data_IF_254621321371
#
_entry.id   IF_254621321371
#
_cell.length_a   1.000
_cell.length_b   1.000
_cell.length_c   1.000
_cell.angle_alpha   90.00
_cell.angle_beta   90.00
_cell.angle_gamma   90.00
#
_symmetry.space_group_name_H-M   'P 1'
#
loop_
_entity.id
_entity.type
_entity.pdbx_description
1 polymer ?
#
# COMPACT_ATOMS: atom_id res chain seq x y z
N UNK A 1 2.66 -34.94 77.83
CA UNK A 1 1.73 -33.69 78.21
C UNK A 1 0.80 -33.37 76.79
N UNK A 2 -0.09 -32.79 76.94
CA UNK A 2 -1.18 -32.50 76.32
C UNK A 2 -1.23 -31.25 76.26
N UNK A 3 -0.85 -30.53 74.93
CA UNK A 3 -1.24 -29.01 74.13
C UNK A 3 -1.87 -28.93 73.24
N UNK A 4 -2.51 -27.92 72.79
CA UNK A 4 -3.20 -27.52 71.71
C UNK A 4 -2.33 -26.26 71.03
N UNK A 5 -2.02 -26.47 69.66
CA UNK A 5 -1.62 -25.25 69.11
C UNK A 5 -2.53 -24.16 69.11
N UNK A 6 -2.98 -23.18 69.82
CA UNK A 6 -3.76 -22.18 70.38
C UNK A 6 -3.61 -20.56 69.09
N UNK A 7 -2.54 -20.36 68.59
CA UNK A 7 -2.13 -19.27 67.65
C UNK A 7 -0.84 -19.91 66.99
N UNK A 8 -1.42 -19.40 65.75
CA UNK A 8 0.30 -19.25 64.77
C UNK A 8 0.07 -17.59 64.49
N UNK A 9 1.77 -17.00 64.57
CA UNK A 9 2.01 -15.81 64.11
C UNK A 9 2.78 -16.19 62.53
N UNK A 10 1.98 -15.65 61.45
CA UNK A 10 2.49 -15.86 60.08
C UNK A 10 3.51 -14.64 60.28
N UNK A 11 3.49 -13.54 60.33
CA UNK A 11 4.65 -12.72 60.78
C UNK A 11 5.83 -13.13 61.37
N UNK A 12 5.62 -13.56 62.76
CA UNK A 12 7.19 -13.99 63.11
C UNK A 12 7.30 -15.76 62.99
N UNK A 13 6.73 -16.07 62.80
CA UNK A 13 6.98 -17.65 62.62
C UNK A 13 6.52 -18.37 63.66
N UNK A 14 6.35 -17.52 65.09
CA UNK A 14 5.66 -18.23 66.12
C UNK A 14 4.85 -19.02 66.03
N UNK A 15 5.16 -20.44 66.97
CA UNK A 15 3.88 -21.07 67.28
C UNK A 15 3.93 -21.32 68.70
N UNK A 16 2.38 -20.18 69.17
CA UNK A 16 1.73 -21.15 70.66
C UNK A 16 1.30 -21.89 70.96
N UNK A 17 1.92 -22.60 72.12
CA UNK A 17 1.46 -23.90 72.31
C UNK A 17 1.17 -24.05 74.02
N UNK A 18 -0.21 -24.01 73.97
CA UNK A 18 -0.80 -24.34 75.64
C UNK A 18 -0.76 -25.67 76.20
N UNK A 19 0.13 -25.31 77.12
CA UNK A 19 0.44 -26.94 77.58
C UNK A 19 -0.95 -26.71 79.05
N UNK A 20 -2.24 -27.63 78.31
CA UNK A 20 -3.19 -27.84 79.55
C UNK A 20 -3.07 -28.25 80.76
N UNK A 21 -2.51 -28.97 80.81
CA UNK A 21 -1.61 -30.47 82.20
C UNK A 21 -0.72 -31.24 81.79
N UNK A 22 0.26 -31.14 82.97
CA UNK A 22 1.19 -32.14 83.09
C UNK A 22 0.74 -33.16 83.98
N UNK A 23 0.12 -34.34 83.57
CA UNK A 23 -0.80 -35.31 84.30
C UNK A 23 0.59 -36.47 84.63
N UNK A 24 1.16 -36.48 86.33
CA UNK A 24 2.17 -37.70 86.37
C UNK A 24 3.04 -36.82 86.77
N UNK A 25 3.63 -37.33 87.94
CA UNK A 25 5.44 -37.68 88.12
C UNK A 25 5.90 -38.78 87.55
N UNK A 26 7.21 -38.51 86.89
CA UNK A 26 8.17 -39.07 85.99
C UNK A 26 8.90 -38.35 84.84
N UNK A 27 9.87 -38.98 84.44
CA UNK A 27 10.42 -39.11 83.42
C UNK A 27 9.55 -38.66 81.83
N UNK A 28 9.23 -37.75 81.59
CA UNK A 28 8.12 -37.94 80.43
C UNK A 28 8.78 -37.75 78.82
N UNK A 29 8.29 -39.28 78.32
CA UNK A 29 8.68 -38.83 76.99
C UNK A 29 9.05 -37.83 75.91
N UNK A 30 9.54 -37.44 75.19
CA UNK A 30 9.33 -36.74 73.95
C UNK A 30 8.00 -36.69 73.44
N UNK A 31 7.14 -35.62 73.45
CA UNK A 31 5.92 -35.08 72.61
C UNK A 31 6.16 -34.23 71.08
N UNK A 32 5.89 -34.94 70.30
CA UNK A 32 6.03 -34.50 68.82
C UNK A 32 4.50 -33.87 68.14
N UNK A 33 4.90 -32.60 67.89
CA UNK A 33 3.65 -31.66 67.12
C UNK A 33 3.96 -31.92 65.74
N UNK A 34 3.14 -32.73 64.83
CA UNK A 34 2.91 -32.94 63.71
C UNK A 34 2.14 -31.57 62.63
N UNK A 35 2.93 -30.73 62.17
CA UNK A 35 2.13 -29.91 61.11
C UNK A 35 2.15 -30.59 60.07
N UNK A 36 0.60 -31.04 59.83
CA UNK A 36 0.27 -31.63 58.71
C UNK A 36 0.11 -30.62 57.55
N UNK A 37 1.02 -30.84 56.33
CA UNK A 37 1.39 -29.52 55.19
C UNK A 37 -0.38 -29.47 54.62
N UNK A 38 -0.92 -28.28 54.54
CA UNK A 38 -2.41 -28.23 54.05
C UNK A 38 -2.22 -28.58 52.80
N UNK A 39 -3.06 -29.37 52.36
CA UNK A 39 -3.60 -30.93 51.49
C UNK A 39 -3.91 -30.00 50.11
N UNK A 40 -4.10 -28.88 50.41
CA UNK A 40 -4.07 -27.55 49.48
C UNK A 40 -3.54 -26.38 49.47
N UNK A 41 -3.03 -25.70 48.30
CA UNK A 41 -2.51 -24.53 48.20
C UNK A 41 -1.19 -24.11 49.10
N UNK A 42 -0.12 -24.68 48.59
CA UNK A 42 0.89 -23.62 49.24
C UNK A 42 1.46 -22.50 48.86
N UNK A 43 0.75 -21.61 49.37
CA UNK A 43 1.42 -20.10 49.23
C UNK A 43 2.18 -19.81 49.84
N UNK A 44 3.62 -19.14 49.32
CA UNK A 44 4.77 -18.54 49.14
C UNK A 44 4.56 -16.99 49.44
N UNK A 45 3.70 -16.23 51.10
CA UNK A 45 3.44 -14.82 51.00
C UNK A 45 4.80 -14.28 50.93
N UNK A 46 5.53 -13.83 50.29
CA UNK A 46 6.75 -12.49 50.18
C UNK A 46 6.08 -11.21 49.85
N UNK A 47 6.27 -10.47 51.25
CA UNK A 47 6.48 -8.50 51.38
C UNK A 47 7.68 -8.07 51.12
N UNK A 48 7.47 -7.77 49.86
CA UNK A 48 9.35 -6.94 49.40
C UNK A 48 9.94 -7.53 49.22
N UNK A 49 9.98 -8.73 49.09
CA UNK A 49 10.92 -10.16 48.55
C UNK A 49 11.78 -10.25 47.19
N UNK A 50 12.91 -10.07 47.22
CA UNK A 50 13.69 -10.73 45.97
C UNK A 50 14.36 -11.79 46.45
N UNK A 51 14.02 -12.27 44.47
CA UNK A 51 15.14 -13.41 44.68
C UNK A 51 15.95 -13.74 43.60
N UNK A 52 17.14 -13.83 44.14
CA UNK A 52 18.27 -14.05 43.75
C UNK A 52 18.90 -15.08 43.26
N UNK A 53 19.93 -15.57 42.82
CA UNK A 53 20.55 -17.04 42.57
C UNK A 53 21.59 -16.28 41.77
N UNK A 54 23.00 -17.34 42.06
CA UNK A 54 24.34 -17.24 41.40
C UNK A 54 24.42 -18.76 40.78
N UNK A 55 23.63 -19.63 39.70
CA UNK A 55 23.80 -20.47 39.51
C UNK A 55 23.17 -20.86 37.76
N UNK A 56 23.85 -21.75 37.45
CA UNK A 56 23.30 -22.27 36.35
C UNK A 56 21.65 -22.99 35.81
N UNK A 57 21.10 -22.64 36.90
CA UNK A 57 19.67 -23.07 37.17
C UNK A 57 18.87 -22.50 37.71
N UNK A 58 17.49 -22.05 36.86
CA UNK A 58 16.75 -21.16 37.03
C UNK A 58 16.33 -20.54 38.67
N UNK A 59 16.93 -19.23 39.04
CA UNK A 59 16.18 -18.78 39.91
C UNK A 59 15.03 -18.86 40.21
N UNK A 60 13.74 -18.79 39.63
CA UNK A 60 12.46 -19.44 39.91
C UNK A 60 11.76 -20.13 38.75
N UNK A 61 11.62 -21.08 39.06
CA UNK A 61 10.76 -21.86 37.89
C UNK A 61 9.56 -22.12 37.94
N UNK A 62 8.55 -21.80 37.70
CA UNK A 62 7.11 -21.64 37.48
C UNK A 62 6.66 -22.57 36.90
N UNK A 63 6.39 -23.95 36.98
CA UNK A 63 5.38 -24.53 36.31
C UNK A 63 4.04 -25.45 36.99
N UNK A 64 3.24 -24.52 35.66
CA UNK A 64 1.58 -24.83 36.38
C UNK A 64 1.26 -26.30 35.16
N UNK A 65 1.02 -27.19 36.40
CA UNK A 65 0.92 -28.51 36.18
C UNK A 65 -0.69 -28.61 35.76
N UNK A 66 -1.58 -27.60 36.43
CA UNK A 66 -2.95 -27.30 36.52
C UNK A 66 -3.99 -26.84 35.30
N UNK A 67 -5.07 -26.28 35.08
CA UNK A 67 -5.70 -25.56 34.17
C UNK A 67 -5.43 -24.15 34.44
N UNK A 68 -4.64 -23.25 35.61
CA UNK A 68 -4.71 -22.40 35.64
C UNK A 68 -3.34 -21.68 34.78
N UNK A 69 -3.41 -20.25 35.24
CA UNK A 69 -2.74 -19.45 35.02
C UNK A 69 -0.82 -19.57 35.22
N UNK A 70 -0.21 -19.83 34.62
CA UNK A 70 1.42 -19.80 35.13
C UNK A 70 1.87 -18.82 35.91
N UNK A 71 1.65 -17.51 35.41
CA UNK A 71 1.85 -16.38 36.34
C UNK A 71 0.61 -15.31 36.10
N UNK A 72 0.85 -14.99 37.24
CA UNK A 72 -0.14 -13.61 36.93
C UNK A 72 0.90 -12.65 37.70
N UNK A 73 0.49 -11.35 37.43
CA UNK A 73 0.95 -10.35 38.27
C UNK A 73 -0.36 -9.47 38.44
N UNK A 74 -0.78 -9.00 39.27
CA UNK A 74 -1.48 -7.84 39.65
C UNK A 74 -1.38 -6.66 40.17
N UNK A 75 -1.82 -5.04 39.67
CA UNK A 75 -1.36 -4.24 39.93
C UNK A 75 -2.07 -3.47 41.09
N UNK A 76 -3.40 -3.87 41.16
CA UNK A 76 -4.78 -3.16 41.77
C UNK A 76 -5.59 -4.67 42.84
N UNK A 77 -6.67 -4.05 43.21
CA UNK A 77 -7.47 -5.05 44.10
C UNK A 77 -7.78 -6.85 42.99
N UNK A 78 -7.59 -7.62 44.08
CA UNK A 78 -7.34 -8.75 43.39
C UNK A 78 -8.88 -8.97 43.18
N UNK A 79 -9.82 -9.16 42.01
CA UNK A 79 -9.14 -9.60 41.08
C UNK A 79 -8.86 -8.51 39.84
N UNK A 80 -7.36 -8.32 39.50
CA UNK A 80 -7.35 -7.46 38.56
C UNK A 80 -8.18 -7.58 37.23
N UNK A 81 -8.29 -6.58 36.70
CA UNK A 81 -8.84 -6.38 35.73
C UNK A 81 -7.90 -6.68 34.33
N UNK A 82 -6.73 -6.19 34.37
CA UNK A 82 -5.93 -5.41 33.65
C UNK A 82 -4.66 -5.96 33.54
N UNK A 83 -4.14 -7.56 34.45
CA UNK A 83 -3.01 -8.00 34.88
C UNK A 83 -1.85 -8.20 33.49
N UNK A 84 -0.40 -8.55 33.83
CA UNK A 84 -0.06 -9.15 33.35
C UNK A 84 -0.18 -10.59 33.37
N UNK A 85 -0.37 -11.54 32.77
CA UNK A 85 -0.51 -12.86 32.59
C UNK A 85 -0.02 -13.86 31.43
N UNK A 86 0.82 -15.07 32.00
CA UNK A 86 1.46 -16.07 31.15
C UNK A 86 0.35 -17.19 31.62
N UNK A 87 -0.26 -17.52 30.48
CA UNK A 87 -1.18 -18.78 30.62
C UNK A 87 -1.01 -20.04 30.51
N UNK A 88 -1.50 -21.01 30.59
CA UNK A 88 -1.02 -22.40 30.68
C UNK A 88 -0.71 -22.83 29.09
N UNK A 89 -0.96 -22.24 28.12
CA UNK A 89 -0.90 -22.41 26.83
C UNK A 89 0.39 -21.72 26.56
N UNK A 90 0.95 -20.98 27.32
CA UNK A 90 2.38 -20.40 27.01
C UNK A 90 1.95 -18.98 26.34
N UNK A 91 0.42 -18.15 26.06
CA UNK A 91 0.65 -17.41 25.60
C UNK A 91 0.53 -16.30 26.90
N UNK A 92 1.30 -15.16 26.39
CA UNK A 92 1.57 -13.82 27.14
C UNK A 92 0.34 -12.73 27.24
N UNK A 93 -0.26 -12.45 28.08
CA UNK A 93 -1.16 -11.17 27.89
C UNK A 93 -1.05 -9.90 28.47
N UNK A 94 -1.12 -8.96 28.07
CA UNK A 94 -0.96 -7.86 28.94
C UNK A 94 -2.23 -6.98 29.13
N UNK A 95 -3.00 -6.61 30.11
CA UNK A 95 -3.93 -5.80 30.11
C UNK A 95 -5.37 -6.37 30.10
N UNK A 96 -5.56 -7.79 30.07
CA UNK A 96 -6.19 -8.21 30.36
C UNK A 96 -6.30 -10.17 30.49
N UNK A 97 -7.15 -10.84 30.84
CA UNK A 97 -7.30 -11.94 31.97
C UNK A 97 -7.31 -13.19 31.26
N UNK A 98 -7.75 -13.66 30.01
CA UNK A 98 -7.72 -14.48 29.07
C UNK A 98 -7.34 -13.59 27.50
N UNK A 99 -7.12 -14.88 26.65
CA UNK A 99 -6.99 -14.70 25.39
C UNK A 99 -7.99 -14.24 24.33
N UNK A 100 -8.04 -13.61 23.71
CA UNK A 100 -9.23 -12.87 22.44
C UNK A 100 -8.99 -13.67 21.39
N UNK A 101 -10.19 -13.48 20.62
CA UNK A 101 -9.69 -14.49 18.92
C UNK A 101 -10.52 -13.60 18.32
N UNK A 102 -9.79 -13.26 17.11
CA UNK A 102 -9.70 -12.45 16.42
C UNK A 102 -10.42 -13.63 14.70
N UNK A 103 -11.44 -13.29 14.42
CA UNK A 103 -11.67 -14.78 13.61
C UNK A 103 -10.85 -14.76 12.26
N UNK A 104 -10.33 -13.47 11.58
CA UNK A 104 -8.81 -13.54 10.96
C UNK A 104 -7.98 -13.91 10.56
N UNK A 105 -7.32 -14.45 12.26
CA UNK A 105 -6.17 -14.54 12.33
C UNK A 105 -6.36 -16.40 13.50
N UNK A 106 -5.02 -16.94 13.72
CA UNK A 106 -4.73 -17.85 15.29
C UNK A 106 -4.42 -16.83 15.97
N UNK A 107 -5.11 -17.33 17.06
CA UNK A 107 -4.85 -16.51 18.73
C UNK A 107 -3.40 -16.19 18.67
N UNK A 108 -3.00 -14.90 18.55
CA UNK A 108 -1.48 -15.01 19.08
C UNK A 108 -0.95 -14.76 20.24
N UNK A 109 0.20 -15.48 20.51
CA UNK A 109 0.64 -16.00 21.78
C UNK A 109 1.34 -14.58 22.93
N UNK A 110 1.22 -13.45 21.90
CA UNK A 110 1.11 -12.33 22.37
C UNK A 110 0.11 -11.23 22.56
N UNK A 111 -0.80 -10.61 23.41
CA UNK A 111 -1.51 -9.62 23.21
C UNK A 111 -1.37 -8.73 24.44
N UNK A 112 -1.84 -7.29 23.55
CA UNK A 112 -1.73 -6.01 24.45
C UNK A 112 -3.40 -5.76 23.99
N UNK A 113 -3.78 -5.26 25.42
CA UNK A 113 -4.77 -4.89 25.39
C UNK A 113 -5.04 -3.50 26.36
N UNK A 114 -5.76 -2.62 25.60
CA UNK A 114 -5.89 -1.26 26.71
C UNK A 114 -7.06 -1.01 26.66
N UNK A 115 -7.81 -1.01 27.76
CA UNK A 115 -9.36 -0.21 27.69
C UNK A 115 -9.18 1.67 27.84
N UNK A 116 -10.27 2.14 28.33
CA UNK A 116 -10.33 3.68 28.36
C UNK A 116 -9.94 4.04 29.87
N UNK A 117 -10.42 2.84 30.76
CA UNK A 117 -10.13 3.14 31.75
C UNK A 117 -8.63 3.21 32.30
N UNK A 118 -7.38 2.56 31.64
CA UNK A 118 -5.90 2.52 31.71
C UNK A 118 -5.04 3.70 31.21
N UNK A 119 -5.84 4.71 30.07
CA UNK A 119 -5.03 5.77 29.72
C UNK A 119 -4.28 4.96 28.69
N UNK A 120 -4.04 4.31 28.29
CA UNK A 120 -2.85 3.78 27.72
C UNK A 120 -3.29 3.27 26.45
N UNK A 121 -2.56 3.11 25.01
CA UNK A 121 -2.35 2.70 24.18
C UNK A 121 -1.71 0.94 24.04
N UNK A 122 -2.89 0.00 23.48
CA UNK A 122 -2.30 -1.30 22.94
C UNK A 122 -1.70 -1.18 22.03
N UNK A 123 -0.28 -1.21 21.93
CA UNK A 123 0.64 -1.06 20.71
C UNK A 123 2.20 -1.37 21.59
N UNK A 124 3.08 -1.39 20.28
CA UNK A 124 4.57 -2.19 20.46
C UNK A 124 5.12 -0.69 20.04
N UNK A 125 6.33 0.13 20.71
CA UNK A 125 7.23 0.72 20.90
C UNK A 125 8.50 0.23 20.32
N UNK A 126 8.97 0.70 19.20
CA UNK A 126 10.71 -0.33 18.98
C UNK A 126 11.30 1.11 18.84
N UNK A 127 12.58 1.75 19.90
CA UNK A 127 13.25 2.50 19.19
C UNK A 127 15.00 2.10 18.68
N UNK A 128 15.74 2.95 18.12
CA UNK A 128 16.87 2.63 17.87
C UNK A 128 17.54 4.04 17.99
N UNK A 129 18.77 4.14 19.07
CA UNK A 129 19.46 5.45 19.28
C UNK A 129 20.53 5.11 18.35
N UNK A 130 21.32 6.09 17.83
CA UNK A 130 22.67 5.70 16.72
C UNK A 130 23.09 7.32 16.80
N UNK A 131 24.44 7.54 17.00
CA UNK A 131 25.25 8.59 17.31
C UNK A 131 25.72 8.25 15.85
N UNK A 132 25.99 7.04 14.85
CA UNK A 132 26.65 7.20 13.81
C UNK A 132 26.43 8.01 12.64
N UNK A 133 27.44 8.86 12.31
CA UNK A 133 27.54 9.73 11.41
C UNK A 133 28.45 9.66 10.16
N UNK A 134 28.66 8.15 9.74
CA UNK A 134 29.19 7.76 9.00
C UNK A 134 28.15 6.68 7.91
N UNK A 135 26.91 6.60 8.14
CA UNK A 135 26.14 5.91 8.04
C UNK A 135 26.39 4.61 7.40
N UNK A 136 27.21 3.80 8.35
CA UNK A 136 27.74 2.95 7.72
C UNK A 136 27.15 1.47 9.16
N UNK A 137 26.82 1.95 10.02
CA UNK A 137 25.71 0.74 10.96
C UNK A 137 24.28 1.01 10.75
N UNK A 138 23.85 -0.04 10.81
CA UNK A 138 22.16 -0.25 10.09
C UNK A 138 21.36 -0.11 11.83
N UNK A 139 21.46 0.61 12.77
CA UNK A 139 20.93 0.62 13.75
C UNK A 139 19.45 0.87 13.51
N UNK A 140 18.44 -0.12 13.49
CA UNK A 140 17.53 0.13 13.51
C UNK A 140 16.28 -0.41 14.17
N UNK A 141 14.97 -0.02 14.26
CA UNK A 141 13.82 -0.56 14.95
C UNK A 141 13.11 -1.47 13.60
N UNK A 142 12.78 -2.54 14.42
CA UNK A 142 12.55 -3.57 12.80
C UNK A 142 11.25 -4.28 13.27
N UNK A 143 10.11 -4.50 12.47
CA UNK A 143 9.56 -5.59 11.88
C UNK A 143 9.74 -6.91 11.67
N UNK A 144 10.11 -8.32 11.53
CA UNK A 144 10.52 -8.90 10.89
C UNK A 144 9.91 -10.30 10.85
N UNK A 145 9.28 -10.71 9.66
CA UNK A 145 8.27 -11.53 9.73
C UNK A 145 8.92 -13.17 8.84
N UNK A 146 9.00 -13.96 9.40
CA UNK A 146 9.87 -15.03 8.99
C UNK A 146 9.18 -16.38 8.85
N UNK A 147 9.13 -16.85 7.50
CA UNK A 147 8.25 -18.39 7.87
C UNK A 147 9.59 -19.23 6.99
N UNK A 148 9.01 -20.39 7.29
CA UNK A 148 9.93 -21.51 7.30
C UNK A 148 8.48 -22.65 6.50
N UNK A 149 8.95 -23.47 5.23
CA UNK A 149 8.19 -24.41 5.04
C UNK A 149 7.95 -25.22 5.93
N UNK A 150 8.66 -25.62 6.93
CA UNK A 150 8.71 -26.69 7.87
C UNK A 150 7.68 -26.21 9.16
N UNK A 151 7.21 -27.70 9.69
CA UNK A 151 6.57 -27.30 11.04
C UNK A 151 7.44 -27.40 12.36
N UNK A 152 8.79 -27.85 12.17
CA UNK A 152 9.90 -28.05 13.13
C UNK A 152 10.63 -26.79 13.49
N UNK A 153 10.24 -26.37 14.45
CA UNK A 153 11.16 -25.13 15.00
C UNK A 153 12.72 -24.70 14.99
N UNK A 154 12.97 -23.91 14.25
CA UNK A 154 14.47 -23.90 14.10
C UNK A 154 15.33 -24.43 12.80
N UNK A 155 13.93 -25.44 12.19
CA UNK A 155 14.16 -26.02 10.72
C UNK A 155 13.81 -24.88 9.64
N UNK A 156 14.88 -25.05 8.93
CA UNK A 156 14.68 -23.88 7.76
C UNK A 156 14.17 -24.51 6.34
N UNK A 157 13.49 -24.51 5.65
CA UNK A 157 13.16 -25.33 4.43
C UNK A 157 12.17 -24.40 3.31
N UNK A 158 12.34 -24.44 2.55
CA UNK A 158 12.04 -23.22 1.08
C UNK A 158 10.26 -22.98 1.16
N UNK A 159 10.19 -22.13 1.22
CA UNK A 159 8.02 -21.56 1.12
C UNK A 159 8.35 -21.63 -0.31
N UNK A 160 6.72 -22.13 -0.64
CA UNK A 160 6.66 -21.94 -2.43
C UNK A 160 5.44 -20.91 -2.95
N UNK A 161 5.95 -20.52 -4.11
CA UNK A 161 4.58 -19.67 -5.10
C UNK A 161 3.46 -19.67 -3.87
N UNK A 162 2.79 -18.67 -4.03
CA UNK A 162 1.91 -18.15 -3.60
C UNK A 162 2.25 -17.82 -1.77
N UNK A 163 2.84 -19.21 -1.11
CA UNK A 163 3.08 -18.66 0.18
C UNK A 163 3.16 -17.78 0.78
N UNK A 164 2.11 -16.75 2.11
CA UNK A 164 2.24 -15.76 2.95
C UNK A 164 3.42 -15.75 3.37
N UNK A 165 4.25 -14.58 3.83
CA UNK A 165 5.12 -14.70 4.46
C UNK A 165 4.81 -13.74 5.82
N UNK A 166 4.10 -12.72 5.48
CA UNK A 166 3.24 -11.89 6.83
C UNK A 166 2.46 -10.90 6.16
N UNK A 167 1.76 -11.01 7.25
CA UNK A 167 0.90 -10.34 7.15
C UNK A 167 0.08 -8.87 8.12
N UNK A 168 -0.57 -7.33 7.86
CA UNK A 168 -1.03 -6.94 8.85
C UNK A 168 -2.35 -6.47 8.34
N UNK A 169 -3.44 -7.12 9.38
CA UNK A 169 -4.49 -6.95 9.45
C UNK A 169 -5.12 -5.55 10.29
N UNK A 170 -6.25 -5.20 9.82
CA UNK A 170 -6.92 -4.13 10.44
C UNK A 170 -8.47 -4.79 10.54
N UNK A 171 -8.25 -4.96 11.26
CA UNK A 171 -10.07 -5.39 11.54
C UNK A 171 -10.48 -4.37 13.19
N UNK A 172 -12.33 -4.74 12.43
CA UNK A 172 -12.91 -3.94 13.75
C UNK A 172 -13.93 -4.61 13.87
N UNK A 173 -14.97 -4.34 15.17
CA UNK A 173 -15.69 -5.34 15.80
C UNK A 173 -17.24 -4.85 14.95
N UNK A 174 -17.73 -5.31 14.73
CA UNK A 174 -18.94 -5.84 13.85
C UNK A 174 -20.19 -5.66 14.54
N UNK A 175 -19.94 -5.78 16.42
CA UNK A 175 -20.81 -5.71 16.97
C UNK A 175 -21.39 -7.25 17.79
N UNK A 176 -20.60 -8.24 16.74
CA UNK A 176 -20.71 -9.64 16.93
C UNK A 176 -18.98 -10.14 17.20
N UNK A 177 -18.50 -9.86 16.49
CA UNK A 177 -17.35 -10.43 16.13
C UNK A 177 -15.94 -9.37 15.52
N UNK A 178 -14.97 -9.65 15.66
CA UNK A 178 -13.98 -8.79 14.84
C UNK A 178 -13.40 -9.17 13.64
N UNK A 179 -14.13 -8.24 12.69
CA UNK A 179 -14.22 -8.55 10.95
C UNK A 179 -13.26 -7.70 10.12
N UNK A 180 -12.69 -8.22 9.13
CA UNK A 180 -11.33 -7.57 8.34
C UNK A 180 -11.64 -6.12 7.45
N UNK A 181 -11.14 -5.16 7.84
CA UNK A 181 -11.33 -4.47 7.10
C UNK A 181 -10.24 -3.69 5.36
N UNK A 182 -9.16 -4.27 5.96
CA UNK A 182 -8.34 -3.76 5.34
C UNK A 182 -6.89 -5.13 5.33
N UNK A 183 -6.07 -5.08 4.49
CA UNK A 183 -4.89 -6.10 4.49
C UNK A 183 -3.85 -5.58 3.71
N UNK A 184 -2.43 -6.14 4.52
CA UNK A 184 -1.65 -5.51 3.33
C UNK A 184 -1.05 -7.03 3.89
N UNK A 185 -0.40 -7.42 2.85
CA UNK A 185 0.22 -8.73 2.48
C UNK A 185 1.44 -8.51 1.70
N UNK A 186 2.23 -9.41 2.55
CA UNK A 186 3.69 -10.39 1.61
C UNK A 186 3.48 -11.43 1.21
N UNK A 187 4.11 -12.33 0.29
CA UNK A 187 3.83 -13.13 0.04
C UNK A 187 4.49 -13.56 -0.88
N UNK A 188 5.17 -15.04 -1.73
CA UNK A 188 6.34 -15.69 -2.42
C UNK A 188 5.54 -15.29 -3.87
N UNK A 189 6.24 -14.78 -4.94
CA UNK A 189 5.98 -14.22 -6.14
C UNK A 189 6.54 -14.93 -7.27
N UNK A 190 7.14 -16.38 -7.28
CA UNK A 190 7.85 -16.85 -8.06
C UNK A 190 8.18 -18.48 -7.20
N UNK A 191 9.35 -18.37 -8.23
CA UNK A 191 9.85 -19.86 -7.32
C UNK A 191 11.29 -19.81 -6.77
N UNK A 192 11.59 -19.57 -5.14
CA UNK A 192 12.52 -19.47 -4.55
C UNK A 192 13.85 -20.11 -4.94
N UNK A 193 15.63 -20.06 -4.87
CA UNK A 193 16.29 -20.34 -5.25
C UNK A 193 17.15 -20.06 -3.78
N UNK A 194 18.25 -20.80 -4.15
CA UNK A 194 19.07 -20.35 -2.97
C UNK A 194 19.70 -18.55 -2.88
N UNK A 195 19.60 -17.61 -1.83
CA UNK A 195 19.15 -16.19 -1.40
C UNK A 195 18.30 -15.65 -1.98
N UNK A 196 17.33 -16.27 -3.14
CA UNK A 196 16.42 -16.12 -4.27
C UNK A 196 15.20 -15.90 -3.34
N UNK A 197 14.24 -14.63 -3.25
CA UNK A 197 12.97 -14.93 -2.80
C UNK A 197 12.34 -13.51 -2.88
N UNK A 198 11.43 -13.97 -4.55
CA UNK A 198 11.01 -13.37 -5.45
C UNK A 198 9.08 -13.43 -4.72
N UNK A 199 9.14 -11.67 -3.94
CA UNK A 199 8.14 -11.23 -3.16
C UNK A 199 7.30 -10.44 -3.98
N UNK A 200 5.81 -10.47 -3.23
CA UNK A 200 4.83 -9.32 -3.76
C UNK A 200 4.67 -8.97 -2.60
N UNK A 201 4.12 -7.56 -2.59
CA UNK A 201 3.48 -6.82 -1.62
C UNK A 201 1.41 -7.03 -2.46
N UNK A 202 0.66 -6.91 -1.65
CA UNK A 202 -0.92 -6.69 -1.53
C UNK A 202 -1.60 -5.30 -0.88
N UNK A 203 -2.59 -5.05 -1.35
CA UNK A 203 -3.34 -4.36 -0.78
C UNK A 203 -4.78 -4.45 -1.04
N UNK A 204 -5.32 -4.90 0.09
CA UNK A 204 -6.71 -4.98 -0.21
C UNK A 204 -7.78 -4.45 1.22
N UNK A 205 -9.04 -4.44 0.31
CA UNK A 205 -9.79 -3.49 1.62
C UNK A 205 -11.62 -4.66 0.97
N UNK A 206 -12.03 -4.59 2.12
CA UNK A 206 -12.85 -5.11 2.08
C UNK A 206 -14.68 -4.24 1.81
N UNK A 207 -15.19 -4.83 0.56
CA UNK A 207 -16.28 -3.75 -0.06
C UNK A 207 -17.17 -3.31 1.41
N UNK A 208 -18.60 -2.79 0.79
CA UNK A 208 -18.95 -2.46 1.50
C UNK A 208 -20.43 -3.51 1.41
N UNK A 209 -20.65 -4.46 2.24
CA UNK A 209 -21.39 -5.13 2.46
C UNK A 209 -20.57 -6.71 2.18
N UNK A 210 -19.34 -6.44 2.31
CA UNK A 210 -19.23 -8.08 2.04
C UNK A 210 -17.91 -8.31 3.09
N UNK A 211 -17.46 -9.35 3.37
CA UNK A 211 -17.26 -10.09 4.71
C UNK A 211 -15.65 -10.39 4.99
N UNK A 212 -14.97 -10.21 3.43
CA UNK A 212 -13.65 -10.20 3.57
C UNK A 212 -12.51 -9.65 2.69
N UNK A 213 -11.64 -9.16 2.70
CA UNK A 213 -10.78 -8.31 1.65
C UNK A 213 -10.50 -8.71 0.21
N UNK A 214 -10.48 -7.83 -0.50
CA UNK A 214 -10.40 -8.45 -2.45
C UNK A 214 -9.10 -7.40 -2.33
N UNK A 215 -8.31 -8.36 -3.19
CA UNK A 215 -7.02 -7.21 -3.61
C UNK A 215 -7.18 -5.71 -4.50
N UNK A 216 -6.95 -4.46 -4.26
CA UNK A 216 -7.00 -3.39 -4.94
C UNK A 216 -5.95 -3.19 -5.44
N UNK A 217 -4.46 -2.97 -4.69
CA UNK A 217 -3.16 -2.94 -5.45
C UNK A 217 -2.18 -3.99 -4.95
N UNK A 218 -1.47 -4.30 -6.09
CA UNK A 218 -0.26 -5.13 -6.25
C UNK A 218 1.11 -4.73 -6.59
N UNK A 219 2.29 -4.93 -5.79
CA UNK A 219 3.55 -4.60 -6.92
C UNK A 219 4.59 -5.95 -6.38
N UNK A 220 4.22 -6.60 -8.08
CA UNK A 220 4.89 -7.95 -7.99
C UNK A 220 6.23 -7.96 -7.53
N UNK A 221 7.44 -9.15 -7.67
CA UNK A 221 8.75 -9.18 -7.92
C UNK A 221 9.50 -9.09 -8.75
N UNK A 222 8.70 -8.64 -10.57
CA UNK A 222 9.13 -7.71 -11.18
C UNK A 222 9.53 -6.15 -10.93
N UNK A 223 8.75 -5.76 -9.96
CA UNK A 223 8.46 -4.31 -9.52
C UNK A 223 7.38 -3.22 -10.12
N UNK A 224 6.51 -4.12 -10.74
CA UNK A 224 5.17 -4.10 -11.29
C UNK A 224 3.77 -3.66 -10.30
N UNK A 225 3.54 -2.41 -10.74
CA UNK A 225 2.18 -1.84 -9.84
C UNK A 225 1.34 -2.27 -10.66
N UNK A 226 0.21 -2.81 -10.41
CA UNK A 226 -1.16 -3.05 -10.61
C UNK A 226 -2.23 -2.41 -9.37
N UNK A 227 -3.51 -1.19 -10.32
CA UNK A 227 -4.33 -0.87 -9.79
C UNK A 227 -5.36 -1.83 -10.11
N UNK A 228 -6.07 -2.82 -9.38
CA UNK A 228 -7.72 -3.05 -9.93
C UNK A 228 -7.52 -4.38 -10.76
N UNK A 229 -6.35 -5.14 -10.95
CA UNK A 229 -6.18 -6.04 -11.38
C UNK A 229 -4.31 -6.40 -11.59
N UNK A 230 -3.49 -7.35 -12.43
CA UNK A 230 -2.74 -8.02 -12.47
C UNK A 230 -1.78 -7.38 -13.73
N UNK A 231 -0.96 -6.77 -13.12
CA UNK A 231 0.20 -6.57 -14.68
C UNK A 231 0.48 -6.86 -15.61
N UNK A 232 0.08 -6.52 -16.74
CA UNK A 232 1.12 -7.47 -17.81
C UNK A 232 2.17 -7.32 -18.28
N UNK A 233 3.05 -8.38 -18.47
CA UNK A 233 4.30 -8.27 -19.12
C UNK A 233 4.53 -7.01 -19.64
N UNK A 234 5.33 -6.02 -19.41
CA UNK A 234 5.95 -4.67 -19.89
C UNK A 234 5.08 -3.24 -19.49
N UNK A 235 3.89 -4.17 -18.59
CA UNK A 235 3.35 -2.45 -17.79
C UNK A 235 4.38 -2.46 -16.31
N UNK A 236 4.73 -1.45 -16.22
CA UNK A 236 5.29 -0.70 -15.06
C UNK A 236 3.96 -0.10 -14.06
N UNK A 237 3.13 0.74 -14.73
CA UNK A 237 2.02 0.82 -13.82
C UNK A 237 0.94 0.88 -14.61
N UNK A 238 -0.36 -0.46 -13.89
CA UNK A 238 -1.52 -0.22 -15.02
C UNK A 238 -2.88 -0.29 -14.13
N UNK A 239 -3.41 0.98 -14.48
CA UNK A 239 -4.86 1.49 -14.05
C UNK A 239 -6.03 -0.16 -14.58
N UNK A 240 -5.98 -0.87 -14.53
CA UNK A 240 -6.97 -2.09 -14.51
C UNK A 240 -8.27 -2.05 -14.11
N UNK A 241 -8.73 -1.47 -13.23
CA UNK A 241 -9.80 -1.08 -12.67
C UNK A 241 -11.25 -0.53 -13.00
N UNK A 242 -12.18 -1.80 -13.59
CA UNK A 242 -13.36 -0.76 -14.18
C UNK A 242 -14.07 0.71 -13.57
N UNK A 243 -14.10 1.42 -14.46
CA UNK A 243 -14.38 2.87 -14.31
C UNK A 243 -16.19 2.69 -14.14
N UNK A 244 -16.77 2.55 -12.80
CA UNK A 244 -18.04 2.28 -12.57
C UNK A 244 -18.69 3.41 -10.95
N UNK A 245 -20.04 3.36 -11.30
CA UNK A 245 -20.98 4.08 -9.73
C UNK A 245 -20.96 5.48 -10.01
N UNK A 246 -20.44 6.23 -11.03
CA UNK A 246 -21.15 7.92 -11.12
C UNK A 246 -21.08 8.13 -12.64
N UNK A 247 -22.49 8.81 -13.48
CA UNK A 247 -22.15 9.70 -14.14
C UNK A 247 -20.86 10.40 -14.95
N UNK A 248 -20.38 10.67 -14.17
CA UNK A 248 -18.98 11.79 -13.97
C UNK A 248 -17.88 10.55 -13.30
N UNK A 249 -17.15 9.93 -14.42
CA UNK A 249 -15.98 8.94 -13.91
C UNK A 249 -14.48 9.34 -14.55
N UNK A 250 -13.66 9.62 -14.04
CA UNK A 250 -12.11 9.56 -14.04
C UNK A 250 -11.30 8.10 -13.98
N UNK A 251 -10.45 7.73 -14.88
CA UNK A 251 -9.99 6.89 -14.40
C UNK A 251 -8.37 7.56 -13.65
N UNK A 252 -8.17 8.42 -13.97
CA UNK A 252 -7.10 9.36 -13.18
C UNK A 252 -7.37 10.51 -13.39
N UNK A 253 -6.92 11.13 -11.75
CA UNK A 253 -7.27 12.81 -12.14
C UNK A 253 -5.69 13.38 -11.89
N UNK A 254 -5.55 14.78 -11.70
CA UNK A 254 -4.75 15.38 -11.10
C UNK A 254 -4.79 16.59 -10.80
N UNK A 255 -5.33 17.19 -9.76
CA UNK A 255 -5.79 18.26 -9.35
C UNK A 255 -5.02 18.99 -8.34
N UNK A 256 -3.26 19.23 -8.41
CA UNK A 256 -2.92 20.13 -7.51
C UNK A 256 -2.83 21.44 -7.52
N UNK A 257 -2.44 22.13 -6.81
CA UNK A 257 -2.35 23.34 -6.59
C UNK A 257 -0.72 24.01 -6.72
N UNK A 258 -0.13 24.37 -8.24
CA UNK A 258 0.88 25.27 -8.06
C UNK A 258 1.13 26.61 -7.23
N UNK A 259 2.14 26.36 -5.98
CA UNK A 259 2.19 27.11 -4.45
C UNK A 259 3.13 28.44 -5.50
N UNK A 260 3.56 29.81 -4.53
CA UNK A 260 3.57 30.88 -5.07
C UNK A 260 5.35 30.98 -5.18
N UNK A 261 6.01 30.13 -4.67
CA UNK A 261 7.14 29.89 -4.96
C UNK A 261 7.95 28.85 -5.76
N UNK A 262 6.85 28.61 -6.82
CA UNK A 262 7.06 28.05 -8.32
C UNK A 262 7.26 29.34 -9.17
N UNK A 263 8.62 29.86 -9.72
CA UNK A 263 8.85 31.07 -10.45
C UNK A 263 8.83 30.58 -12.09
N UNK A 264 9.50 29.30 -12.04
CA UNK A 264 9.50 28.93 -13.53
C UNK A 264 8.46 28.23 -14.16
N UNK A 265 8.54 26.98 -14.01
CA UNK A 265 7.80 26.42 -14.61
C UNK A 265 7.13 25.20 -13.97
N UNK A 266 5.91 24.77 -13.97
CA UNK A 266 5.27 23.42 -13.31
C UNK A 266 4.86 22.75 -14.58
N UNK A 267 4.95 21.33 -14.56
CA UNK A 267 4.27 20.55 -15.06
C UNK A 267 3.25 19.39 -14.36
N UNK A 268 2.37 19.33 -14.64
CA UNK A 268 1.03 18.51 -13.88
C UNK A 268 1.65 16.87 -14.85
N UNK A 269 1.98 16.51 -15.83
CA UNK A 269 2.56 15.45 -16.53
C UNK A 269 3.66 15.64 -17.46
N UNK A 270 4.95 15.42 -17.02
CA UNK A 270 6.14 15.52 -17.49
C UNK A 270 6.79 14.01 -18.11
N UNK A 271 6.67 13.47 -19.50
CA UNK A 271 7.28 12.45 -20.26
C UNK A 271 8.43 12.83 -21.03
N UNK A 272 9.50 12.09 -20.51
CA UNK A 272 10.86 12.14 -20.75
C UNK A 272 11.65 11.04 -20.64
N UNK A 273 11.76 10.35 -22.55
CA UNK A 273 12.26 9.23 -22.74
C UNK A 273 13.86 9.14 -23.17
N UNK A 274 14.32 7.96 -22.61
CA UNK A 274 16.11 7.41 -22.56
C UNK A 274 15.91 6.30 -23.49
N UNK A 275 16.31 5.95 -24.10
CA UNK A 275 16.66 5.00 -24.78
C UNK A 275 18.34 4.20 -24.94
N UNK A 276 18.33 2.86 -24.92
CA UNK A 276 19.63 2.46 -24.68
C UNK A 276 20.23 2.64 -25.92
N UNK A 277 21.34 1.90 -25.88
CA UNK A 277 21.95 1.42 -27.35
C UNK A 277 20.97 0.57 -28.06
N UNK A 278 20.78 1.34 -29.33
CA UNK A 278 20.14 0.07 -30.13
C UNK A 278 19.03 1.00 -31.33
N UNK A 279 18.04 0.22 -32.13
CA UNK A 279 17.03 0.82 -33.16
C UNK A 279 15.82 0.82 -32.53
N UNK A 280 15.18 1.54 -32.11
CA UNK A 280 13.65 1.98 -32.06
C UNK A 280 12.69 2.27 -32.72
N UNK A 281 12.18 1.60 -33.05
CA UNK A 281 11.59 2.60 -34.27
C UNK A 281 10.07 3.30 -34.22
N UNK A 282 10.08 3.02 -32.78
CA UNK A 282 8.74 4.18 -32.56
C UNK A 282 8.81 4.34 -31.33
N UNK A 283 8.56 5.84 -30.23
CA UNK A 283 9.03 5.89 -29.13
C UNK A 283 7.34 7.30 -28.90
N UNK A 284 6.78 6.83 -28.47
CA UNK A 284 5.40 7.78 -28.30
C UNK A 284 5.69 8.37 -26.58
N UNK A 285 5.24 9.26 -26.40
CA UNK A 285 4.96 9.91 -25.05
C UNK A 285 3.73 9.94 -24.88
N UNK A 286 3.17 9.91 -25.86
CA UNK A 286 1.19 9.88 -25.23
C UNK A 286 0.67 9.53 -26.55
N UNK A 287 -0.16 8.22 -26.19
CA UNK A 287 -1.42 7.40 -27.39
C UNK A 287 -2.43 7.32 -26.73
N UNK A 288 -3.17 7.98 -26.98
CA UNK A 288 -4.61 7.24 -27.27
C UNK A 288 -5.01 6.35 -28.35
N UNK A 289 -5.87 4.85 -27.80
CA UNK A 289 -6.05 4.20 -28.69
C UNK A 289 -7.58 3.69 -28.15
N UNK A 290 -8.40 3.26 -29.07
CA UNK A 290 -9.51 2.50 -28.78
C UNK A 290 -8.80 1.39 -28.52
N UNK A 291 -10.25 0.71 -27.41
CA UNK A 291 -10.39 -1.05 -27.00
C UNK A 291 -11.31 -1.78 -27.41
N UNK A 292 -12.11 -1.92 -27.08
CA UNK A 292 -13.11 -3.20 -27.41
C UNK A 292 -14.24 -2.44 -26.97
N UNK A 293 -15.67 -1.79 -27.58
CA UNK A 293 -16.46 -1.12 -27.28
C UNK A 293 -17.46 -2.14 -27.08
N UNK A 294 -18.14 -3.12 -26.06
CA UNK A 294 -19.33 -3.65 -26.04
C UNK A 294 -20.93 -2.47 -25.96
N UNK A 295 -20.75 -1.38 -26.12
CA UNK A 295 -22.06 -0.37 -25.85
C UNK A 295 -21.71 0.67 -27.19
N UNK A 296 -22.82 1.57 -27.31
CA UNK A 296 -22.29 2.97 -28.42
C UNK A 296 -22.18 3.91 -27.74
N UNK A 297 -20.89 4.65 -28.68
CA UNK A 297 -20.20 6.05 -28.46
C UNK A 297 -20.34 6.66 -29.02
N UNK A 298 -21.28 8.11 -28.62
CA UNK A 298 -21.56 9.27 -29.59
C UNK A 298 -20.30 10.03 -30.10
N UNK A 299 -19.23 9.62 -29.48
CA UNK A 299 -18.03 10.63 -29.71
C UNK A 299 -17.13 10.33 -28.86
N UNK A 300 -16.05 10.40 -29.29
CA UNK A 300 -14.62 9.98 -28.81
C UNK A 300 -13.76 10.78 -29.09
N UNK A 301 -12.99 11.27 -27.99
CA UNK A 301 -12.08 12.36 -28.25
C UNK A 301 -10.69 11.80 -27.89
N UNK A 302 -9.85 11.72 -28.38
CA UNK A 302 -8.30 11.16 -28.24
C UNK A 302 -7.69 12.09 -27.10
N UNK A 303 -7.73 13.79 -27.39
CA UNK A 303 -6.92 14.39 -26.43
C UNK A 303 -8.16 15.74 -26.64
N UNK A 304 -8.66 15.99 -25.17
CA UNK A 304 -9.38 17.67 -24.95
C UNK A 304 -8.88 18.23 -24.42
N UNK A 305 -8.41 19.71 -24.94
CA UNK A 305 -8.46 20.67 -24.13
C UNK A 305 -9.25 21.31 -23.84
N UNK A 306 -9.80 21.86 -22.12
CA UNK A 306 -10.99 22.11 -21.55
C UNK A 306 -11.48 23.52 -22.14
N UNK A 307 -12.63 23.85 -22.07
CA UNK A 307 -13.32 25.53 -22.62
C UNK A 307 -12.90 26.16 -21.31
N UNK A 308 -11.95 26.05 -20.20
CA UNK A 308 -12.09 26.14 -18.72
C UNK A 308 -10.77 27.25 -18.98
N UNK A 309 -9.92 27.00 -20.01
CA UNK A 309 -8.27 27.06 -20.30
C UNK A 309 -8.37 28.71 -21.03
N UNK A 310 -8.81 29.55 -19.95
CA UNK A 310 -8.84 31.33 -19.95
C UNK A 310 -8.41 31.89 -18.72
N UNK A 311 -7.90 31.53 -17.79
CA UNK A 311 -7.54 32.23 -17.30
C UNK A 311 -5.74 32.84 -17.52
N UNK A 312 -4.74 32.21 -18.09
CA UNK A 312 -3.43 33.22 -18.23
C UNK A 312 -3.31 34.03 -19.47
N UNK A 313 -2.68 34.75 -19.15
CA UNK A 313 -2.33 35.41 -20.80
C UNK A 313 -2.10 35.39 -21.75
N UNK A 314 -1.71 33.67 -21.93
CA UNK A 314 -1.32 32.78 -22.97
C UNK A 314 -1.75 31.71 -22.83
N UNK A 315 -3.16 31.00 -23.37
CA UNK A 315 -4.01 30.02 -23.09
C UNK A 315 -3.65 29.17 -24.62
N UNK A 316 -2.72 27.83 -24.76
CA UNK A 316 -2.76 27.15 -25.41
C UNK A 316 -3.67 25.41 -25.42
N UNK A 317 -4.46 25.66 -26.10
CA UNK A 317 -5.01 24.26 -26.49
C UNK A 317 -3.81 23.09 -26.51
N UNK A 318 -2.90 23.23 -28.13
CA UNK A 318 -2.47 22.27 -28.08
C UNK A 318 -0.79 23.70 -28.27
N UNK A 319 0.87 22.80 -27.57
CA UNK A 319 1.88 23.89 -28.20
C UNK A 319 3.00 22.74 -28.86
N UNK A 320 3.06 23.54 -29.92
CA UNK A 320 4.23 22.63 -30.60
C UNK A 320 5.38 23.10 -30.80
N UNK A 321 6.70 23.37 -29.92
CA UNK A 321 8.08 24.12 -30.51
C UNK A 321 9.20 23.28 -30.77
N UNK A 322 8.74 22.54 -31.77
CA UNK A 322 10.14 21.83 -32.56
C UNK A 322 10.59 22.58 -33.60
N UNK A 323 12.03 22.99 -33.12
CA UNK A 323 12.82 23.83 -34.52
C UNK A 323 12.83 23.26 -36.30
N UNK A 324 12.88 24.06 -36.78
CA UNK A 324 12.90 23.54 -37.96
C UNK A 324 13.74 22.16 -38.40
N UNK A 325 13.85 21.08 -39.12
CA UNK A 325 14.86 20.27 -39.87
C UNK A 325 14.38 19.55 -40.70
N UNK A 326 14.93 18.29 -41.13
CA UNK A 326 14.41 17.34 -41.72
C UNK A 326 13.92 16.46 -41.08
N UNK A 327 12.44 15.89 -41.80
CA UNK A 327 12.14 15.15 -40.66
C UNK A 327 11.28 15.51 -39.53
N UNK A 328 11.00 17.04 -39.28
CA UNK A 328 10.52 17.07 -37.99
C UNK A 328 8.93 18.24 -38.22
N UNK A 329 8.20 18.06 -37.91
CA UNK A 329 6.65 18.41 -37.97
C UNK A 329 6.09 18.71 -36.73
N UNK A 330 5.39 20.23 -36.36
CA UNK A 330 4.93 20.27 -35.27
C UNK A 330 3.58 19.96 -35.06
N UNK A 331 3.52 19.93 -36.41
CA UNK A 331 1.54 18.65 -36.18
C UNK A 331 1.81 17.90 -37.63
N UNK A 332 1.65 16.92 -37.33
CA UNK A 332 1.28 15.84 -38.24
C UNK A 332 0.42 15.10 -38.58
N UNK A 333 -0.60 15.17 -39.05
CA UNK A 333 -1.91 14.45 -39.26
C UNK A 333 -1.43 13.40 -40.63
N UNK A 334 -1.30 12.10 -40.26
CA UNK A 334 -1.47 11.00 -41.49
C UNK A 334 -2.20 10.53 -41.65
N UNK A 335 -3.35 10.75 -41.26
CA UNK A 335 -4.43 9.89 -41.23
C UNK A 335 -5.45 10.03 -42.40
N UNK A 336 -5.81 9.08 -43.12
CA UNK A 336 -6.64 9.71 -44.22
C UNK A 336 -8.35 10.11 -44.13
N UNK A 337 -8.67 10.17 -42.94
CA UNK A 337 -9.77 11.27 -42.70
C UNK A 337 -9.55 12.56 -43.19
N UNK A 338 -10.59 13.64 -42.63
CA UNK A 338 -11.19 15.07 -43.16
C UNK A 338 -10.65 15.61 -41.84
N UNK A 339 -9.58 16.41 -41.75
CA UNK A 339 -9.70 17.36 -40.45
C UNK A 339 -10.08 18.37 -40.51
N UNK A 340 -11.10 18.78 -39.54
CA UNK A 340 -11.72 19.93 -39.59
C UNK A 340 -11.12 21.05 -38.38
N UNK A 341 -11.18 21.94 -38.82
CA UNK A 341 -11.05 23.19 -37.71
C UNK A 341 -11.72 24.65 -37.81
N UNK A 342 -12.79 24.69 -36.76
CA UNK A 342 -13.73 25.17 -36.36
C UNK A 342 -13.69 27.25 -36.49
N UNK A 343 -12.18 27.35 -35.91
CA UNK A 343 -11.89 29.06 -35.68
C UNK A 343 -10.85 28.81 -37.50
N UNK A 344 -10.54 30.25 -37.24
CA UNK A 344 -9.28 30.78 -38.39
C UNK A 344 -8.31 30.02 -38.35
N UNK A 345 -7.11 30.06 -39.31
CA UNK A 345 -6.51 28.87 -39.28
C UNK A 345 -5.45 30.24 -39.20
N UNK A 346 -4.43 30.88 -38.16
CA UNK A 346 -3.58 32.08 -38.50
C UNK A 346 -1.91 31.25 -39.11
N UNK A 347 -1.27 32.07 -39.97
CA UNK A 347 0.14 31.20 -39.75
C UNK A 347 0.91 32.27 -39.31
N UNK A 348 2.18 32.01 -39.30
CA UNK A 348 3.13 33.52 -39.38
C UNK A 348 2.94 35.05 -40.04
N UNK A 349 3.09 35.41 -40.06
CA UNK A 349 3.77 37.12 -40.43
C UNK A 349 4.98 36.91 -41.54
N UNK A 350 3.98 37.35 -42.86
CA UNK A 350 5.85 36.59 -43.62
C UNK A 350 6.91 37.79 -43.59
N UNK A 351 7.93 37.29 -43.98
CA UNK A 351 9.14 38.26 -44.12
C UNK A 351 9.73 37.85 -45.43
N UNK A 352 10.13 38.72 -46.61
CA UNK A 352 10.58 39.09 -47.73
C UNK A 352 11.94 37.75 -47.62
N UNK A 353 12.94 37.19 -46.52
CA UNK A 353 13.33 36.25 -46.14
C UNK A 353 13.10 34.81 -45.73
N UNK A 354 11.76 34.75 -45.58
CA UNK A 354 10.78 33.62 -44.65
C UNK A 354 11.41 32.78 -45.80
N UNK A 355 11.99 31.28 -45.30
CA UNK A 355 12.48 30.16 -45.95
C UNK A 355 11.34 29.08 -45.26
N UNK A 356 10.65 29.02 -44.04
CA UNK A 356 9.58 27.86 -44.12
C UNK A 356 7.87 29.13 -43.54
N UNK A 357 6.84 28.33 -43.34
CA UNK A 357 6.01 28.49 -42.61
C UNK A 357 5.20 28.98 -43.72
N UNK A 358 4.53 28.62 -45.02
CA UNK A 358 3.67 28.82 -45.97
C UNK A 358 2.80 28.02 -45.96
N UNK A 359 1.25 28.62 -46.79
CA UNK A 359 0.82 27.21 -46.50
C UNK A 359 0.71 27.16 -47.92
N UNK A 360 1.07 25.65 -47.99
CA UNK A 360 1.37 24.78 -49.10
C UNK A 360 -0.32 24.44 -49.98
N UNK A 361 -0.43 24.89 -50.94
CA UNK A 361 -1.45 24.02 -51.76
C UNK A 361 -0.99 23.22 -53.05
N UNK A 362 -2.39 21.59 -52.99
CA UNK A 362 -1.45 21.09 -53.97
C UNK A 362 -1.38 21.45 -55.37
N UNK A 363 -0.33 20.76 -56.18
CA UNK A 363 -0.01 21.45 -57.22
C UNK A 363 0.58 20.35 -58.63
N UNK A 364 -0.09 20.33 -59.38
CA UNK A 364 0.89 19.61 -60.73
C UNK A 364 0.81 20.64 -61.92
N UNK A 365 1.57 19.91 -62.87
CA UNK A 365 1.50 20.27 -64.61
C UNK A 365 -0.05 19.64 -64.87
N UNK A 366 -0.91 21.63 -65.32
CA UNK A 366 -2.02 21.50 -65.59
C UNK A 366 -2.75 21.46 -64.96
N UNK A 367 -4.37 21.90 -66.04
CA UNK A 367 -5.71 22.40 -64.84
C UNK A 367 -6.07 20.99 -64.24
N UNK A 368 -6.73 21.39 -63.32
CA UNK A 368 -7.00 19.63 -62.82
C UNK A 368 -8.21 19.28 -63.38
N UNK A 369 -8.71 18.18 -63.25
CA UNK A 369 -10.18 17.50 -64.05
C UNK A 369 -10.84 16.96 -63.34
N UNK A 370 -10.52 16.62 -62.09
CA UNK A 370 -11.22 15.32 -61.44
C UNK A 370 -12.24 16.15 -60.45
N UNK A 371 -13.57 15.55 -59.88
CA UNK A 371 -14.69 16.32 -58.92
C UNK A 371 -14.19 16.46 -57.96
N UNK A 372 -14.18 17.08 -57.08
CA UNK A 372 -13.46 17.02 -55.55
C UNK A 372 -14.72 16.56 -54.31
N UNK A 373 -14.21 15.74 -53.79
CA UNK A 373 -15.44 14.86 -52.73
C UNK A 373 -15.65 15.96 -51.38
N UNK A 374 -16.23 17.38 -51.55
CA UNK A 374 -15.47 18.30 -50.25
C UNK A 374 -17.11 18.18 -49.47
N UNK A 375 -17.18 18.79 -48.21
CA UNK A 375 -18.45 18.75 -47.37
C UNK A 375 -19.08 20.40 -48.13
N UNK A 376 -20.20 20.60 -47.86
CA UNK A 376 -21.08 21.91 -48.16
C UNK A 376 -20.29 22.98 -47.65
N UNK A 377 -20.46 23.82 -48.41
CA UNK A 377 -19.38 25.70 -47.77
C UNK A 377 -18.06 25.46 -47.76
N UNK A 378 -17.19 24.08 -48.17
CA UNK A 378 -15.75 23.92 -48.02
C UNK A 378 -15.61 24.25 -49.93
N UNK A 379 -14.96 25.10 -49.94
CA UNK A 379 -13.73 25.54 -51.57
C UNK A 379 -12.38 24.79 -52.06
N UNK A 380 -12.17 23.76 -52.32
CA UNK A 380 -11.09 23.40 -52.78
C UNK A 380 -10.56 24.30 -53.94
N UNK A 381 -8.30 24.36 -53.30
CA UNK A 381 -7.68 24.71 -54.20
C UNK A 381 -6.70 24.53 -54.68
N UNK A 382 -6.40 24.91 -55.78
CA UNK A 382 -4.93 23.88 -56.81
C UNK A 382 -4.11 24.97 -57.63
N UNK A 383 -2.67 24.53 -57.73
CA UNK A 383 -1.82 25.44 -58.17
C UNK A 383 -1.66 25.03 -59.86
N UNK A 384 -2.07 25.39 -60.95
CA UNK A 384 -1.22 25.00 -61.78
C UNK A 384 0.30 25.23 -62.29
N UNK A 385 1.08 24.42 -62.58
CA UNK A 385 2.59 25.11 -62.02
C UNK A 385 3.06 25.16 -63.92
N UNK A 386 2.40 24.93 -64.57
CA UNK A 386 2.58 24.84 -65.75
C UNK A 386 2.11 25.92 -66.63
N UNK A 387 1.43 26.60 -66.17
CA UNK A 387 0.37 27.58 -66.53
C UNK A 387 0.50 29.14 -65.58
N UNK A 388 0.60 28.80 -64.50
CA UNK A 388 0.99 29.66 -63.36
C UNK A 388 -0.24 30.10 -62.59
N UNK A 389 -1.02 29.47 -62.39
CA UNK A 389 -2.59 30.09 -62.30
C UNK A 389 -3.08 29.06 -60.94
N UNK A 390 -3.94 29.64 -60.31
CA UNK A 390 -4.75 29.42 -59.04
C UNK A 390 -6.00 28.54 -59.69
N UNK A 391 -6.25 27.76 -59.20
CA UNK A 391 -7.84 27.31 -59.27
C UNK A 391 -8.37 27.01 -58.09
N UNK A 392 -9.80 27.57 -58.26
CA UNK A 392 -10.87 26.82 -57.32
C UNK A 392 -12.24 25.94 -57.68
N UNK A 393 -12.39 24.84 -57.38
CA UNK A 393 -13.77 23.92 -57.47
C UNK A 393 -15.04 24.83 -57.08
N UNK A 394 -15.68 25.73 -57.48
CA UNK A 394 -17.53 26.12 -57.53
C UNK A 394 -18.44 25.74 -58.66
N UNK A 395 -18.77 24.69 -58.20
CA UNK A 395 -19.74 23.62 -59.14
C UNK A 395 -18.86 22.95 -60.46
N UNK A 396 -17.48 23.50 -60.58
CA UNK A 396 -16.53 22.98 -61.90
C UNK A 396 -15.18 23.88 -61.52
N UNK A 397 -13.99 23.29 -62.34
CA UNK A 397 -12.98 24.22 -62.03
C UNK A 397 -13.08 25.58 -62.88
N UNK A 398 -12.38 26.42 -62.04
CA UNK A 398 -12.34 27.85 -62.17
C UNK A 398 -10.86 27.76 -61.94
N UNK A 399 -10.31 29.24 -63.19
CA UNK A 399 -9.00 29.84 -62.82
C UNK A 399 -8.65 31.09 -62.68
N UNK A 400 -7.75 31.69 -62.40
CA UNK A 400 -7.32 32.97 -62.06
C UNK A 400 -6.71 33.35 -63.54
N UNK A 401 -6.28 34.49 -63.43
CA UNK A 401 -4.97 35.08 -64.75
C UNK A 401 -3.89 34.06 -64.61
N UNK A 402 -3.39 34.07 -65.17
CA UNK A 402 -1.76 33.45 -64.95
C UNK A 402 -1.22 34.69 -64.24
N UNK A 403 -0.30 34.43 -62.78
CA UNK A 403 0.54 35.35 -61.80
C UNK A 403 1.57 35.50 -62.94
N UNK A 404 2.04 36.76 -62.95
CA UNK A 404 3.10 37.14 -63.76
C UNK A 404 4.36 37.74 -62.75
#
# INVERSE_FOLDING_TARGET
MIGAVTSYNSSTGALVVNVSGTGGSGTKTAWTISLTAPTTGQYLLLTGGVISANSSSDALRITQTGSGNALVVEDSTNPDATPFVITNSGATLIGHTASLTVPAVATSLLQINSSASNGQQAGVSAFAWDADTTGTTLTAATYTFNRSGSDTTGTHTVVTANNTLGSIYFTGSDGASFTPAALILAAVDGTPGTNDMPGRLIFSTTADGASSPTERMRIDSSGRIGIGGTPSAGQIVAILKNIAGSAFSNGIVVDSQVQSDVSSRADYFLSSSKVASGSYPLLNHYRAQQGTFTGTVTTQNGFEAGNSLIGATNNYGFYGDIPAGTGRWNFYANGTARNFFAGGVEVAAGSTAQITGFINIPAAGGAPTGTPTNPTGNVPLYYDTSNNKLYVYNGGWKATAALT
#
